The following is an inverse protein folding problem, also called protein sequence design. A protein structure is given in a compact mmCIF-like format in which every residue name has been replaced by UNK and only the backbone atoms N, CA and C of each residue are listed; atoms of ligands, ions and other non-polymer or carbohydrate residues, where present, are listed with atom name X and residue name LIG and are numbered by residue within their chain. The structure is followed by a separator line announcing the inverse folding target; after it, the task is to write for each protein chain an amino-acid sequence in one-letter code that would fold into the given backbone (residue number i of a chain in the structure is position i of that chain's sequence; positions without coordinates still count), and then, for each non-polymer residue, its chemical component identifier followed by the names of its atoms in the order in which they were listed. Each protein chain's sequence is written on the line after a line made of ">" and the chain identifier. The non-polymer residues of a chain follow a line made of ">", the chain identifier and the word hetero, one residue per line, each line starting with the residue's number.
data_IF_389778237055
#
_entry.id   IF_389778237055
#
_cell.length_a   1.000
_cell.length_b   1.000
_cell.length_c   1.000
_cell.angle_alpha   90.00
_cell.angle_beta   90.00
_cell.angle_gamma   90.00
#
_symmetry.space_group_name_H-M   'P 1'
#
loop_
_entity.id
_entity.type
_entity.pdbx_description
1 polymer ?
#
# COMPACT_ATOMS: atom_id res chain seq x y z
N UNK A 1 -11.99 -23.99 6.26
CA UNK A 1 -12.76 -22.95 6.12
C UNK A 1 -11.88 -21.45 6.85
N UNK A 2 -10.56 -21.88 7.24
CA UNK A 2 -9.90 -20.53 7.16
C UNK A 2 -9.06 -19.95 6.33
N UNK A 3 -8.38 -20.46 5.60
CA UNK A 3 -7.94 -19.90 4.22
C UNK A 3 -7.91 -18.83 3.71
N UNK A 4 -9.18 -18.34 3.61
CA UNK A 4 -9.82 -17.05 2.94
C UNK A 4 -8.97 -16.04 3.70
N UNK A 5 -9.72 -15.41 4.72
CA UNK A 5 -9.08 -14.67 5.34
C UNK A 5 -7.71 -14.47 5.63
N UNK A 6 -6.88 -15.61 5.71
CA UNK A 6 -5.49 -15.51 5.19
C UNK A 6 -5.40 -15.11 3.99
N UNK A 7 -5.39 -15.24 2.79
CA UNK A 7 -5.21 -15.17 1.40
C UNK A 7 -5.76 -13.53 1.12
N UNK A 8 -6.79 -12.98 1.95
CA UNK A 8 -7.38 -12.04 1.66
C UNK A 8 -6.48 -10.81 2.74
N UNK A 9 -5.81 -11.25 3.34
CA UNK A 9 -4.68 -10.57 3.99
C UNK A 9 -3.72 -10.30 3.46
N UNK A 10 -2.84 -11.63 3.15
CA UNK A 10 -1.70 -11.63 2.14
C UNK A 10 -2.10 -10.82 1.05
N UNK A 11 -3.05 -10.56 0.34
CA UNK A 11 -3.43 -10.06 -1.18
C UNK A 11 -3.42 -8.71 -0.05
N UNK A 12 -4.14 -8.14 0.53
CA UNK A 12 -3.88 -6.42 0.75
C UNK A 12 -2.80 -5.82 1.44
N UNK A 13 -1.70 -6.75 1.82
CA UNK A 13 -0.60 -6.81 2.58
C UNK A 13 0.15 -5.95 0.86
N UNK A 14 0.19 -7.56 0.24
CA UNK A 14 0.59 -7.05 -1.16
C UNK A 14 0.28 -5.59 -2.38
N UNK A 15 -1.00 -5.54 -1.59
CA UNK A 15 -1.50 -4.73 -2.58
C UNK A 15 -0.77 -3.06 -2.37
N UNK A 16 -1.10 -3.00 -0.73
CA UNK A 16 -0.25 -1.80 -0.57
C UNK A 16 1.12 -1.76 -1.08
N UNK A 17 1.71 -2.45 -0.95
CA UNK A 17 3.03 -2.88 -2.19
C UNK A 17 3.56 -4.00 -1.90
N UNK A 18 4.13 -4.32 -3.30
CA UNK A 18 4.94 -5.79 -3.58
C UNK A 18 5.98 -5.91 -3.10
N UNK A 19 5.97 -6.93 -2.05
CA UNK A 19 7.91 -7.31 -1.22
C UNK A 19 8.98 -7.52 -2.66
N UNK A 20 8.91 -7.04 -3.95
CA UNK A 20 9.72 -7.30 -4.26
C UNK A 20 10.24 -5.54 -4.73
N UNK A 21 9.19 -4.50 -4.23
CA UNK A 21 9.18 -3.45 -4.34
C UNK A 21 9.76 -2.71 -2.83
N UNK A 22 9.98 -3.12 -2.03
CA UNK A 22 10.00 -2.74 -0.33
C UNK A 22 11.47 -2.25 -0.19
N UNK A 23 12.63 -2.38 -1.20
CA UNK A 23 13.37 -1.85 -1.15
C UNK A 23 13.89 -0.69 -1.82
N UNK A 24 12.41 0.09 -2.24
CA UNK A 24 12.36 1.19 -3.83
C UNK A 24 13.08 0.67 -4.50
N UNK A 25 13.07 -0.01 -5.34
CA UNK A 25 13.81 -0.98 -6.14
C UNK A 25 12.99 -0.30 -7.53
N UNK A 26 13.39 0.22 -8.52
CA UNK A 26 12.73 -0.48 -10.31
C UNK A 26 13.48 -1.42 -11.02
N UNK A 27 13.46 -2.32 -11.16
CA UNK A 27 14.04 -3.40 -11.63
C UNK A 27 14.52 -3.24 -13.02
N UNK A 28 13.27 -3.23 -13.86
CA UNK A 28 13.57 -2.61 -15.41
C UNK A 28 13.61 -1.89 -15.76
N UNK A 29 14.05 -0.61 -14.88
CA UNK A 29 14.80 0.71 -15.45
C UNK A 29 16.06 0.68 -15.89
N UNK A 30 16.49 1.16 -16.70
CA UNK A 30 18.02 1.46 -17.37
C UNK A 30 18.58 2.36 -16.44
N UNK A 31 18.68 3.23 -15.58
CA UNK A 31 19.40 3.83 -14.68
C UNK A 31 19.59 3.12 -13.03
N UNK A 32 21.04 2.99 -13.29
CA UNK A 32 21.37 1.66 -12.27
C UNK A 32 21.11 2.71 -10.38
N UNK A 33 20.58 3.87 -10.57
CA UNK A 33 20.01 4.43 -9.37
C UNK A 33 19.07 3.45 -8.97
N UNK A 34 18.07 3.33 -9.71
CA UNK A 34 16.60 2.30 -9.41
C UNK A 34 16.95 0.98 -9.25
N UNK A 35 18.07 0.47 -9.22
CA UNK A 35 18.52 -0.63 -8.59
C UNK A 35 18.83 -1.35 -7.33
N UNK A 36 19.62 0.03 -6.86
CA UNK A 36 20.35 0.56 -5.66
C UNK A 36 19.23 0.43 -4.71
N UNK A 37 18.85 -0.58 -3.42
CA UNK A 37 18.01 -0.12 -2.30
C UNK A 37 17.90 0.89 -1.57
N UNK A 38 17.22 1.43 -1.21
CA UNK A 38 16.70 2.85 -0.93
C UNK A 38 15.73 2.90 0.09
N UNK A 39 15.45 3.74 0.92
CA UNK A 39 14.50 3.86 2.31
C UNK A 39 13.02 4.10 1.01
N UNK A 40 11.94 3.98 1.62
CA UNK A 40 10.53 4.03 1.36
C UNK A 40 10.46 5.30 2.00
N UNK A 41 9.59 6.16 1.73
CA UNK A 41 9.05 7.39 2.29
C UNK A 41 7.85 6.88 3.38
N UNK A 42 8.32 6.06 4.46
CA UNK A 42 7.40 5.84 5.05
C UNK A 42 7.92 5.88 6.79
N UNK A 43 7.14 6.66 7.41
CA UNK A 43 7.43 7.00 8.62
C UNK A 43 7.70 5.01 9.84
N UNK A 44 8.54 5.40 11.16
CA UNK A 44 9.05 4.75 11.82
C UNK A 44 7.92 3.42 11.98
N UNK A 45 6.48 4.27 12.63
CA UNK A 45 4.92 4.13 12.74
C UNK A 45 4.65 2.82 11.81
N UNK A 46 4.13 3.09 10.36
CA UNK A 46 3.99 2.72 9.18
C UNK A 46 4.79 1.60 9.21
N UNK A 47 6.13 1.99 9.42
CA UNK A 47 6.97 0.22 8.79
C UNK A 47 6.57 -0.27 10.26
N UNK A 48 6.58 -0.13 11.63
CA UNK A 48 6.14 -1.07 12.61
C UNK A 48 4.54 -1.76 12.18
N UNK A 49 4.08 -1.38 12.01
CA UNK A 49 2.59 -1.89 11.53
C UNK A 49 2.30 -2.80 10.55
N UNK A 50 3.30 -2.45 9.48
CA UNK A 50 3.30 -3.16 9.10
C UNK A 50 4.26 -4.86 9.05
N UNK A 51 5.30 -4.45 9.98
CA UNK A 51 6.26 -5.77 9.77
C UNK A 51 4.87 -6.41 11.55
N UNK A 52 4.14 -5.71 11.51
CA UNK A 52 3.22 -6.23 13.07
C UNK A 52 2.38 -7.14 12.15
N UNK A 53 1.91 -6.80 10.99
CA UNK A 53 0.59 -7.38 10.26
C UNK A 53 1.51 -8.50 9.62
N UNK A 54 2.42 -8.53 9.42
CA UNK A 54 3.09 -9.55 8.20
C UNK A 54 3.65 -11.23 9.62
N UNK A 55 3.44 -10.23 10.80
CA UNK A 55 3.93 -11.18 11.58
C UNK A 55 2.67 -12.06 12.73
N UNK A 56 1.79 -11.12 11.95
CA UNK A 56 0.46 -12.09 12.25
C UNK A 56 -0.11 -12.69 11.73
N UNK A 57 -0.06 -12.21 10.15
CA UNK A 57 -0.37 -12.93 9.58
C UNK A 57 0.80 -15.01 8.84
N UNK A 58 1.69 -14.23 9.74
CA UNK A 58 2.76 -15.63 9.18
C UNK A 58 2.48 -16.31 10.43
N UNK A 59 2.60 -16.16 12.11
CA UNK A 59 1.78 -16.49 12.76
C UNK A 59 0.48 -17.47 12.60
N UNK A 60 -0.29 -17.07 12.24
CA UNK A 60 -1.68 -17.68 11.71
C UNK A 60 -1.55 -18.47 10.83
N UNK A 61 -1.02 -18.83 10.04
CA UNK A 61 -0.28 -19.55 8.85
C UNK A 61 0.67 -20.54 8.94
N UNK A 62 1.09 -20.25 10.62
CA UNK A 62 2.38 -21.58 11.19
C UNK A 62 1.13 -22.36 12.13
N UNK A 63 0.18 -21.83 12.72
CA UNK A 63 -0.76 -22.54 13.47
C UNK A 63 -1.80 -23.47 12.46
N UNK A 64 -2.18 -22.86 11.47
CA UNK A 64 -3.19 -23.78 10.51
C UNK A 64 -2.57 -24.90 10.26
N UNK A 65 -0.88 -24.52 9.64
CA UNK A 65 -0.34 -25.73 9.09
C UNK A 65 0.55 -26.74 9.80
N UNK A 66 0.50 -26.24 11.32
CA UNK A 66 0.53 -27.45 12.23
C UNK A 66 -1.03 -27.93 12.53
N UNK A 67 -1.74 -27.84 12.10
CA UNK A 67 -2.97 -28.46 12.64
C UNK A 67 -3.16 -29.24 11.36
N UNK A 68 -2.73 -29.20 10.05
CA UNK A 68 -3.23 -29.86 8.89
C UNK A 68 -2.47 -31.24 9.05
N UNK A 69 -3.35 -32.66 8.33
CA UNK A 69 -3.15 -33.61 8.14
C UNK A 69 -2.06 -33.93 7.20
N UNK A 70 -1.13 -34.76 7.11
CA UNK A 70 0.11 -34.63 6.49
C UNK A 70 0.12 -34.84 5.30
N UNK A 71 -1.09 -35.45 4.65
CA UNK A 71 -0.70 -35.40 3.09
C UNK A 71 -1.33 -33.69 2.73
N UNK A 72 -1.80 -33.32 3.37
CA UNK A 72 -2.03 -31.78 2.65
C UNK A 72 -0.88 -30.64 3.25
N UNK A 73 0.42 -31.02 3.95
CA UNK A 73 1.02 -30.47 4.62
C UNK A 73 2.18 -29.59 3.17
N UNK A 74 2.12 -30.55 2.03
CA UNK A 74 3.08 -29.47 1.01
C UNK A 74 2.15 -28.63 0.26
N UNK A 75 1.04 -29.13 0.15
CA UNK A 75 0.52 -28.19 -0.95
C UNK A 75 -0.07 -27.14 -0.32
N UNK A 76 -0.13 -27.15 1.17
CA UNK A 76 -0.18 -26.12 1.68
C UNK A 76 0.84 -25.51 2.05
N UNK A 77 2.24 -25.90 1.97
CA UNK A 77 3.50 -25.07 2.30
C UNK A 77 3.50 -24.35 0.67
N UNK A 78 3.51 -24.76 -0.56
CA UNK A 78 3.84 -24.32 -1.66
C UNK A 78 2.26 -23.30 -2.09
N UNK A 79 1.32 -23.26 -1.55
CA UNK A 79 0.43 -22.12 -1.93
C UNK A 79 -0.25 -20.98 -1.08
N UNK A 80 0.07 -21.46 0.30
CA UNK A 80 -0.28 -20.40 1.34
C UNK A 80 1.43 -20.31 1.98
N UNK A 81 1.71 -21.30 2.57
CA UNK A 81 3.11 -20.77 3.77
C UNK A 81 4.43 -20.16 2.97
N UNK A 82 4.74 -20.56 2.61
CA UNK A 82 6.07 -20.21 1.18
C UNK A 82 5.56 -18.46 0.72
N UNK A 83 4.46 -18.78 0.02
CA UNK A 83 4.46 -17.09 -0.30
C UNK A 83 4.25 -16.53 0.76
N UNK A 84 3.26 -16.69 1.94
CA UNK A 84 3.18 -15.63 2.81
C UNK A 84 4.51 -15.32 3.53
N UNK A 85 5.12 -16.62 4.09
CA UNK A 85 6.58 -16.19 4.40
C UNK A 85 7.51 -15.53 4.17
N UNK A 86 7.73 -16.17 2.83
CA UNK A 86 8.97 -15.19 2.00
C UNK A 86 8.26 -13.47 2.26
N UNK A 87 6.98 -13.43 2.10
CA UNK A 87 6.96 -11.80 1.52
C UNK A 87 7.02 -11.33 3.08
N UNK A 88 6.47 -11.84 4.19
CA UNK A 88 6.94 -11.51 5.57
C UNK A 88 8.08 -11.41 5.52
N UNK A 89 9.18 -12.00 5.42
CA UNK A 89 10.42 -12.05 5.31
C UNK A 89 11.33 -10.96 4.15
N UNK A 90 10.97 -10.79 3.28
CA UNK A 90 10.97 -9.99 2.18
C UNK A 90 10.42 -8.45 3.17
N UNK A 91 9.91 -8.42 3.61
CA UNK A 91 9.40 -6.80 4.15
C UNK A 91 10.02 -6.91 5.69
N UNK A 92 10.29 -7.99 6.45
CA UNK A 92 11.31 -7.50 7.55
C UNK A 92 12.79 -7.13 7.10
N UNK A 93 12.95 -8.22 5.65
CA UNK A 93 14.90 -7.93 5.77
C UNK A 93 14.94 -6.14 4.93
N UNK A 94 14.04 -5.84 4.68
CA UNK A 94 14.01 -4.64 3.93
C UNK A 94 14.05 -2.74 4.90
N UNK A 95 12.75 -3.62 5.48
CA UNK A 95 11.89 -2.29 6.60
C UNK A 95 12.82 -2.47 7.40
N UNK A 96 13.24 -3.78 8.45
CA UNK A 96 14.36 -3.41 9.57
C UNK A 96 15.78 -2.97 9.02
N UNK A 97 16.51 -3.35 7.80
CA UNK A 97 17.29 -2.44 7.55
C UNK A 97 17.23 -1.11 7.38
N UNK A 98 15.99 -0.43 6.82
CA UNK A 98 15.29 0.50 7.09
C UNK A 98 15.82 1.63 7.72
N UNK A 99 15.02 0.91 9.19
CA UNK A 99 14.88 1.06 10.31
C UNK A 99 16.69 1.18 10.89
N UNK A 100 17.10 0.28 10.63
CA UNK A 100 18.70 0.00 11.13
C UNK A 100 19.74 0.93 10.56
N UNK A 101 19.38 1.53 9.47
CA UNK A 101 19.79 2.87 8.94
C UNK A 101 20.14 4.35 9.41
N UNK A 102 18.88 3.73 9.83
CA UNK A 102 18.26 5.71 10.89
C UNK A 102 18.11 5.21 12.65
N UNK A 103 19.08 4.00 13.08
CA UNK A 103 19.83 3.72 14.23
C UNK A 103 18.49 3.18 15.17
N UNK A 104 17.41 2.44 14.92
CA UNK A 104 16.09 2.26 15.26
C UNK A 104 15.61 0.77 15.26
N UNK A 105 16.59 -0.24 14.90
CA UNK A 105 16.89 -1.50 15.11
C UNK A 105 18.25 -1.79 14.76
N UNK A 106 18.31 -2.81 14.77
CA UNK A 106 19.84 -3.45 14.57
C UNK A 106 19.34 -4.65 13.07
N UNK A 107 20.84 -4.32 12.54
CA UNK A 107 21.23 -4.94 11.07
C UNK A 107 20.89 -6.62 11.36
N UNK A 108 20.81 -7.26 12.24
CA UNK A 108 21.25 -8.72 12.75
C UNK A 108 19.43 -8.82 12.39
N UNK A 109 18.41 -8.62 12.54
CA UNK A 109 16.99 -8.46 11.86
C UNK A 109 17.05 -8.74 10.55
N UNK A 110 17.63 -7.65 9.78
CA UNK A 110 17.93 -7.81 8.27
C UNK A 110 18.21 -9.06 8.11
N UNK A 111 19.47 -9.23 8.43
CA UNK A 111 19.91 -10.66 8.32
C UNK A 111 19.76 -11.97 8.45
N UNK A 112 18.42 -11.71 9.23
CA UNK A 112 18.39 -13.55 10.03
C UNK A 112 16.91 -13.34 9.30
N UNK A 113 16.01 -12.34 8.44
CA UNK A 113 15.33 -12.47 7.56
C UNK A 113 15.59 -12.98 6.09
N UNK A 114 17.02 -12.36 5.73
CA UNK A 114 17.90 -12.95 4.43
C UNK A 114 17.78 -14.51 4.61
N UNK A 115 18.26 -14.75 5.45
CA UNK A 115 18.60 -16.48 6.15
C UNK A 115 17.42 -17.31 6.24
N UNK A 116 16.07 -16.80 6.75
CA UNK A 116 14.92 -17.14 6.69
C UNK A 116 14.25 -17.59 5.19
N UNK A 117 14.27 -16.59 4.03
CA UNK A 117 14.01 -16.57 2.21
C UNK A 117 15.09 -17.75 2.01
N UNK A 118 16.52 -17.60 2.30
CA UNK A 118 17.62 -18.49 1.83
C UNK A 118 16.94 -20.38 2.25
N UNK A 119 16.17 -20.45 3.56
CA UNK A 119 16.12 -21.44 4.44
C UNK A 119 14.31 -21.96 3.31
N UNK A 120 13.72 -20.88 3.94
CA UNK A 120 12.39 -21.03 3.15
C UNK A 120 12.66 -21.86 1.30
N UNK A 121 13.23 -21.34 0.71
CA UNK A 121 13.66 -21.09 -0.46
C UNK A 121 14.05 -23.10 -1.18
N UNK A 122 15.27 -22.95 -0.34
CA UNK A 122 15.78 -24.47 -0.20
C UNK A 122 15.11 -25.47 0.03
N UNK A 123 14.39 -25.35 1.30
CA UNK A 123 12.90 -26.04 1.74
C UNK A 123 12.20 -26.22 0.74
N UNK A 124 11.23 -25.40 -0.07
CA UNK A 124 10.80 -25.67 -1.04
C UNK A 124 11.17 -26.56 -2.52
N UNK A 125 12.91 -25.96 -2.67
CA UNK A 125 13.25 -26.99 -3.64
C UNK A 125 13.69 -28.70 -3.67
N UNK A 126 13.24 -29.10 -1.83
CA UNK A 126 13.34 -29.81 -1.74
C UNK A 126 11.97 -30.96 -2.38
N UNK A 127 11.03 -30.38 -2.69
CA UNK A 127 9.25 -30.55 -2.61
C UNK A 127 9.57 -31.62 -4.37
N UNK A 128 8.48 -31.54 -4.93
CA UNK A 128 8.57 -32.23 -6.33
C UNK A 128 8.63 -30.96 -7.10
N UNK A 129 8.78 -30.02 -6.93
CA UNK A 129 9.03 -28.50 -7.30
C UNK A 129 10.54 -28.85 -7.29
N UNK A 130 11.45 -29.63 -6.94
CA UNK A 130 13.03 -29.38 -6.99
C UNK A 130 13.26 -27.81 -8.45
N UNK A 131 14.17 -27.44 -7.84
CA UNK A 131 14.45 -25.81 -8.61
C UNK A 131 13.57 -25.08 -9.44
N UNK A 132 12.26 -25.35 -9.04
CA UNK A 132 11.36 -24.25 -9.24
C UNK A 132 11.59 -22.95 -8.75
N UNK A 133 12.20 -22.70 -7.95
CA UNK A 133 12.38 -21.37 -6.90
C UNK A 133 13.60 -20.87 -6.89
N UNK A 134 13.93 -19.57 -6.71
CA UNK A 134 15.35 -18.76 -6.77
C UNK A 134 14.74 -17.66 -5.83
N UNK A 135 16.02 -18.01 -4.67
CA UNK A 135 16.21 -16.75 -3.56
C UNK A 135 16.91 -15.63 -3.98
N UNK A 136 17.60 -15.49 -5.05
CA UNK A 136 17.96 -14.59 -5.74
C UNK A 136 17.40 -14.53 -7.27
N UNK A 137 16.18 -14.19 -7.65
CA UNK A 137 15.86 -14.18 -9.15
C UNK A 137 16.34 -13.09 -10.04
N UNK A 138 17.32 -13.63 -11.35
CA UNK A 138 17.34 -12.29 -12.02
C UNK A 138 18.89 -11.80 -11.30
N UNK A 139 19.10 -12.25 -10.33
CA UNK A 139 20.58 -11.77 -9.28
C UNK A 139 19.99 -10.27 -8.92
N UNK A 140 19.00 -9.53 -8.93
CA UNK A 140 18.59 -8.40 -8.52
C UNK A 140 19.05 -8.21 -7.42
N UNK A 141 19.63 -6.42 -7.13
CA UNK A 141 20.21 -6.54 -5.83
C UNK A 141 19.35 -6.67 -4.55
N UNK A 142 18.09 -6.04 -4.62
CA UNK A 142 16.91 -6.43 -3.76
C UNK A 142 16.84 -7.84 -3.46
N UNK A 143 17.09 -9.01 -4.01
CA UNK A 143 17.17 -10.02 -3.33
C UNK A 143 18.23 -10.40 -2.03
N UNK A 144 19.48 -10.06 -2.44
CA UNK A 144 20.52 -9.87 -1.62
C UNK A 144 20.44 -9.70 -0.45
N UNK A 145 21.39 -9.82 0.87
CA UNK A 145 21.56 -9.20 2.26
C UNK A 145 21.20 -7.63 1.93
N UNK A 146 20.88 -7.10 2.85
CA UNK A 146 21.37 -4.94 2.36
C UNK A 146 22.57 -5.07 2.74
N UNK A 147 23.54 -3.96 2.15
CA UNK A 147 23.81 -3.21 2.69
C UNK A 147 24.16 -2.82 4.44
N UNK A 148 24.86 -2.65 5.10
CA UNK A 148 24.75 -2.02 6.03
C UNK A 148 25.49 -0.79 5.82
N UNK A 149 24.46 0.57 5.75
CA UNK A 149 25.04 1.57 5.69
C UNK A 149 24.12 2.58 6.54
N UNK A 150 24.31 3.70 7.47
CA UNK A 150 23.71 4.20 8.17
C UNK A 150 23.37 5.41 7.74
N UNK A 151 22.48 6.58 7.57
CA UNK A 151 21.97 7.49 7.60
C UNK A 151 21.91 8.48 8.51
N UNK A 152 22.36 9.90 8.61
CA UNK A 152 22.03 10.53 9.20
C UNK A 152 20.41 11.51 9.58
N UNK A 153 19.94 11.77 8.13
CA UNK A 153 18.85 11.93 8.32
C UNK A 153 17.90 11.35 8.77
N UNK A 154 16.67 11.68 9.42
CA UNK A 154 15.86 10.92 10.38
C UNK A 154 14.27 10.51 9.15
N UNK A 155 14.19 9.04 10.06
CA UNK A 155 12.73 9.01 9.17
C UNK A 155 11.56 9.84 8.77
N UNK A 156 10.81 9.59 8.07
CA UNK A 156 9.62 10.54 7.81
C UNK A 156 8.51 10.73 9.21
N UNK A 157 8.11 11.91 9.50
CA UNK A 157 6.90 11.49 10.68
C UNK A 157 5.60 11.17 9.86
N UNK A 158 5.11 10.27 10.24
CA UNK A 158 3.63 9.90 9.92
C UNK A 158 2.47 11.39 10.10
N UNK A 159 2.04 11.65 8.97
CA UNK A 159 0.42 12.78 9.50
C UNK A 159 -0.40 12.09 9.75
N UNK A 160 -1.08 12.35 10.91
CA UNK A 160 -2.00 12.31 11.53
C UNK A 160 -2.82 12.70 10.48
N UNK A 161 -4.11 11.69 9.83
CA UNK A 161 -5.40 12.50 9.42
C UNK A 161 -6.77 12.70 11.06
N UNK A 162 -7.26 13.74 10.59
CA UNK A 162 -8.56 14.30 11.67
C UNK A 162 -9.76 13.40 11.48
N UNK A 163 -9.88 13.24 9.77
CA UNK A 163 -10.63 12.36 9.69
C UNK A 163 -10.10 11.19 8.44
N UNK A 164 -10.77 9.95 8.16
CA UNK A 164 -10.02 9.38 7.20
C UNK A 164 -11.64 8.59 6.78
N UNK A 165 -11.95 8.43 5.45
CA UNK A 165 -13.20 7.58 5.29
C UNK A 165 -12.54 6.78 3.54
N UNK A 166 -13.14 5.36 3.78
CA UNK A 166 -12.81 4.73 2.68
C UNK A 166 -14.50 4.58 1.96
N UNK A 167 -13.89 5.44 1.05
CA UNK A 167 -15.01 5.39 -0.10
C UNK A 167 -16.34 4.42 -0.41
N UNK A 168 -15.77 3.19 -0.06
CA UNK A 168 -16.48 1.99 0.17
C UNK A 168 -17.08 2.22 1.18
N UNK A 169 -17.10 2.33 2.45
CA UNK A 169 -18.21 2.77 2.97
C UNK A 169 -19.31 3.51 2.96
N UNK A 170 -18.89 4.79 1.96
CA UNK A 170 -19.89 5.37 1.55
C UNK A 170 -20.90 5.74 0.68
N UNK A 171 -20.82 4.27 -0.25
CA UNK A 171 -21.09 3.91 -1.36
C UNK A 171 -22.71 3.56 -1.74
N UNK A 172 -23.52 3.65 -0.54
CA UNK A 172 -24.78 3.03 -0.71
C UNK A 172 -25.76 3.35 -1.56
N UNK A 173 -26.45 2.76 -2.74
CA UNK A 173 -27.03 3.13 -3.95
C UNK A 173 -26.90 3.46 -4.94
N UNK A 174 -25.00 3.99 -4.62
CA UNK A 174 -24.53 5.07 -6.04
C UNK A 174 -23.46 4.61 -6.83
N UNK A 175 -22.88 3.38 -6.57
CA UNK A 175 -21.38 3.02 -6.95
C UNK A 175 -21.13 1.33 -6.70
N UNK A 176 -20.53 0.90 -7.66
CA UNK A 176 -19.95 -0.53 -7.48
C UNK A 176 -18.81 -0.91 -6.81
N UNK A 177 -19.03 -1.52 -5.68
CA UNK A 177 -17.68 -1.92 -4.56
C UNK A 177 -16.68 -2.92 -5.69
N UNK A 178 -15.58 -2.52 -5.60
CA UNK A 178 -14.45 -2.99 -6.26
C UNK A 178 -13.75 -4.10 -4.98
N UNK A 179 -14.21 -5.69 -4.81
CA UNK A 179 -13.76 -5.92 -3.42
C UNK A 179 -11.67 -6.35 -4.29
N UNK A 180 -11.25 -6.62 -3.27
CA UNK A 180 -9.85 -6.94 -3.26
C UNK A 180 -8.93 -6.15 -3.79
N UNK A 181 -9.50 -4.73 -4.17
CA UNK A 181 -9.18 -3.23 -4.40
C UNK A 181 -8.96 -2.58 -3.19
N UNK A 182 -7.83 -1.65 -3.28
CA UNK A 182 -7.97 -0.10 -2.45
C UNK A 182 -6.82 -0.72 -1.44
N UNK A 183 -6.72 -0.12 -0.12
CA UNK A 183 -5.87 0.34 0.85
C UNK A 183 -6.31 -0.94 1.78
N UNK A 184 -8.29 -0.97 2.14
CA UNK A 184 -8.27 -1.47 3.06
C UNK A 184 -9.11 -2.96 2.80
N UNK A 185 -8.36 -3.07 1.22
CA UNK A 185 -9.12 -4.53 0.45
C UNK A 185 -10.77 -3.53 -0.58
N UNK A 186 -11.01 -2.79 -0.26
CA UNK A 186 -12.30 -2.29 -0.44
C UNK A 186 -12.20 -1.03 -1.52
N UNK A 187 -12.58 -0.75 -2.44
CA UNK A 187 -12.88 0.56 -3.45
C UNK A 187 -13.91 1.18 -3.91
N UNK A 188 -14.77 1.72 -4.38
CA UNK A 188 -15.78 2.34 -5.01
C UNK A 188 -15.28 3.05 -6.54
N UNK A 189 -16.02 2.43 -7.29
CA UNK A 189 -16.20 2.91 -8.57
C UNK A 189 -17.69 3.94 -9.01
N UNK A 190 -16.94 5.07 -9.07
CA UNK A 190 -17.88 6.24 -8.62
C UNK A 190 -18.24 6.33 -10.49
N UNK A 191 -19.64 6.05 -10.62
CA UNK A 191 -20.05 6.49 -11.65
C UNK A 191 -20.47 7.73 -12.20
N UNK A 192 -20.11 8.25 -13.26
CA UNK A 192 -19.78 9.27 -13.84
C UNK A 192 -20.63 10.33 -13.80
N UNK A 193 -20.82 11.56 -13.14
CA UNK A 193 -21.87 12.58 -12.35
C UNK A 193 -22.34 12.30 -11.34
N UNK A 194 -22.29 11.38 -10.77
CA UNK A 194 -22.65 10.27 -9.19
C UNK A 194 -21.52 11.07 -7.96
N UNK A 195 -22.27 11.17 -7.16
CA UNK A 195 -21.71 11.84 -5.35
C UNK A 195 -21.83 10.82 -4.63
N UNK A 196 -20.70 11.19 -3.73
CA UNK A 196 -20.11 10.57 -2.48
C UNK A 196 -20.03 11.68 -1.12
N UNK A 197 -20.99 11.73 -0.26
CA UNK A 197 -20.83 12.45 0.29
C UNK A 197 -20.18 12.16 1.90
N UNK A 198 -19.72 13.33 2.41
CA UNK A 198 -18.85 13.13 3.69
C UNK A 198 -18.85 14.09 4.78
N UNK A 199 -19.13 14.07 5.87
CA UNK A 199 -19.72 14.75 7.05
C UNK A 199 -18.58 14.87 8.02
N UNK A 200 -18.28 16.28 8.30
CA UNK A 200 -17.25 16.72 9.32
C UNK A 200 -17.49 17.35 10.12
N UNK A 201 -16.78 17.88 11.37
CA UNK A 201 -17.03 18.93 11.95
C UNK A 201 -15.49 19.79 12.37
N UNK A 202 -15.29 20.86 11.51
CA UNK A 202 -14.11 21.31 11.32
C UNK A 202 -13.50 21.85 13.10
N UNK A 203 -12.43 21.66 13.43
CA UNK A 203 -11.62 22.46 14.58
C UNK A 203 -11.54 23.87 14.55
N UNK A 204 -10.58 24.62 15.39
CA UNK A 204 -10.19 25.67 15.54
C UNK A 204 -9.41 25.76 14.09
N UNK A 205 -9.67 25.80 13.04
CA UNK A 205 -8.86 26.17 11.76
C UNK A 205 -9.65 27.02 11.25
N UNK A 206 -9.44 27.58 10.15
CA UNK A 206 -10.22 28.48 8.89
C UNK A 206 -9.82 27.60 7.78
N UNK A 207 -9.02 26.48 7.56
CA UNK A 207 -8.87 25.92 6.24
C UNK A 207 -8.62 24.31 6.80
N UNK A 208 -8.89 23.35 5.63
CA UNK A 208 -8.69 21.76 5.90
C UNK A 208 -7.51 21.28 4.16
N UNK A 209 -7.00 20.76 4.81
CA UNK A 209 -6.33 19.81 3.51
C UNK A 209 -6.99 18.47 3.40
N UNK A 210 -7.37 18.62 2.34
CA UNK A 210 -8.18 17.52 1.44
C UNK A 210 -7.11 16.45 0.54
N UNK A 211 -6.92 14.88 1.40
CA UNK A 211 -5.91 14.62 0.88
C UNK A 211 -7.32 13.39 -0.23
N UNK A 212 -6.84 13.23 -1.30
CA UNK A 212 -8.16 12.36 -2.22
C UNK A 212 -7.08 10.99 -2.83
N UNK A 213 -7.49 9.68 -2.51
CA UNK A 213 -6.73 8.21 -2.71
C UNK A 213 -7.60 7.65 -3.67
N UNK A 214 -7.32 7.71 -5.11
CA UNK A 214 -7.73 6.69 -6.30
C UNK A 214 -7.13 5.72 -6.28
N UNK A 215 -8.04 4.85 -7.28
CA UNK A 215 -6.45 3.96 -7.76
C UNK A 215 -6.52 4.30 -9.60
N UNK A 216 -4.79 4.01 -9.14
CA UNK A 216 -4.48 4.67 -10.63
C UNK A 216 -4.48 3.87 -11.17
N UNK A 217 -5.91 3.80 -12.31
CA UNK A 217 -6.43 2.80 -13.45
C UNK A 217 -6.49 4.16 -14.45
N UNK A 218 -6.76 3.20 -15.64
CA UNK A 218 -6.79 4.07 -16.89
C UNK A 218 -8.40 4.45 -17.24
N UNK A 219 -8.36 5.51 -17.83
CA UNK A 219 -9.94 5.74 -18.29
C UNK A 219 -10.01 4.26 -18.71
N UNK A 220 -11.68 4.42 -18.63
CA UNK A 220 -13.11 3.21 -19.52
C UNK A 220 -13.41 4.49 -20.81
N UNK A 221 -13.33 5.18 -20.73
CA UNK A 221 -14.26 6.13 -21.99
C UNK A 221 -12.97 6.79 -22.02
N UNK A 222 -13.15 7.61 -23.37
CA UNK A 222 -12.61 8.91 -23.33
C UNK A 222 -10.33 8.64 -22.76
N UNK A 223 -9.75 9.65 -22.92
CA UNK A 223 -8.86 9.84 -22.49
C UNK A 223 -8.52 10.59 -20.76
N UNK A 224 -9.63 10.41 -20.19
CA UNK A 224 -9.04 11.59 -18.91
C UNK A 224 -10.04 10.84 -17.96
N UNK A 225 -9.41 10.86 -16.20
CA UNK A 225 -10.68 10.68 -15.15
C UNK A 225 -9.89 11.84 -14.15
N UNK A 226 -11.42 12.40 -14.34
CA UNK A 226 -11.76 13.45 -13.57
C UNK A 226 -12.31 13.69 -12.26
N UNK A 227 -12.38 14.53 -10.83
CA UNK A 227 -13.17 14.44 -10.04
C UNK A 227 -13.48 15.98 -9.73
N UNK A 228 -14.31 16.24 -8.96
CA UNK A 228 -14.20 17.52 -8.18
C UNK A 228 -14.75 17.00 -6.82
N UNK A 229 -14.48 18.31 -5.85
CA UNK A 229 -14.81 18.05 -4.51
C UNK A 229 -15.44 19.36 -4.73
N UNK A 230 -17.04 19.32 -3.52
CA UNK A 230 -17.46 20.33 -3.39
C UNK A 230 -17.26 20.55 -1.68
N UNK A 231 -17.13 21.62 -1.34
CA UNK A 231 -17.23 22.20 0.38
C UNK A 231 -18.62 23.25 0.32
N UNK A 232 -19.74 22.74 1.35
CA UNK A 232 -20.79 23.62 1.76
C UNK A 232 -21.29 24.02 0.21
N UNK A 233 -21.25 23.54 -0.63
CA UNK A 233 -21.74 23.87 -2.14
C UNK A 233 -20.58 24.71 -2.80
N UNK A 234 -19.39 25.07 -2.55
CA UNK A 234 -18.84 25.52 -2.82
C UNK A 234 -17.62 24.43 -3.76
N UNK A 235 -17.36 24.45 -5.09
CA UNK A 235 -16.76 22.78 -6.00
C UNK A 235 -15.58 23.77 -6.26
N UNK A 236 -14.57 22.79 -6.16
CA UNK A 236 -12.99 22.84 -6.60
C UNK A 236 -13.73 23.09 -7.98
N UNK A 237 -12.60 23.20 -9.13
CA UNK A 237 -12.17 23.12 -10.45
C UNK A 237 -11.58 21.38 -10.49
N UNK A 238 -12.21 20.67 -12.02
CA UNK A 238 -11.98 19.92 -11.83
C UNK A 238 -10.70 19.31 -11.71
N UNK A 239 -10.27 18.20 -11.49
CA UNK A 239 -9.07 17.80 -10.48
C UNK A 239 -8.90 16.54 -11.83
N UNK A 240 -7.61 16.38 -12.77
CA UNK A 240 -7.42 15.20 -13.10
C UNK A 240 -6.14 14.61 -12.43
N UNK A 241 -6.77 12.97 -12.47
CA UNK A 241 -5.30 11.64 -11.99
C UNK A 241 -5.21 11.03 -13.02
N UNK A 242 -5.47 10.75 -14.45
CA UNK A 242 -5.24 9.93 -14.93
C UNK A 242 -3.25 10.27 -15.32
N UNK A 243 -2.26 8.93 -15.39
CA UNK A 243 -1.29 9.37 -15.86
C UNK A 243 -0.91 8.74 -17.28
N UNK A 244 0.31 9.46 -18.37
CA UNK A 244 0.58 9.20 -19.20
C UNK A 244 1.66 7.64 -18.68
N UNK A 245 1.17 7.07 -19.34
CA UNK A 245 1.52 5.00 -19.35
C UNK A 245 3.52 5.51 -19.48
N UNK A 246 4.19 4.94 -18.80
CA UNK A 246 5.31 4.92 -18.22
C UNK A 246 5.99 6.51 -18.04
N UNK A 247 5.48 7.27 -17.61
CA UNK A 247 5.67 8.71 -16.54
C UNK A 247 6.24 8.27 -15.23
N UNK A 248 7.20 9.30 -14.80
CA UNK A 248 7.34 9.03 -13.39
C UNK A 248 6.61 8.88 -12.53
N UNK A 249 5.20 9.57 -12.40
CA UNK A 249 3.56 9.82 -11.80
C UNK A 249 3.39 8.34 -12.10
N UNK A 250 3.01 8.00 -13.10
CA UNK A 250 2.51 6.35 -13.42
C UNK A 250 3.41 5.36 -12.38
N UNK A 251 4.48 5.41 -12.49
CA UNK A 251 5.53 4.27 -11.84
C UNK A 251 5.02 4.46 -10.43
N UNK A 252 5.59 5.69 -9.75
CA UNK A 252 5.17 5.88 -8.56
C UNK A 252 3.64 5.13 -8.31
N UNK A 253 2.67 5.91 -8.58
CA UNK A 253 1.20 5.60 -8.40
C UNK A 253 1.14 3.52 -8.62
N UNK A 254 1.48 2.98 -9.77
CA UNK A 254 1.64 1.60 -9.97
C UNK A 254 2.15 1.46 -8.59
N UNK A 255 3.36 1.86 -8.01
CA UNK A 255 4.06 0.80 -7.24
C UNK A 255 3.59 0.86 -5.98
N UNK A 256 2.61 1.96 -5.34
CA UNK A 256 1.75 2.38 -4.32
C UNK A 256 0.60 1.43 -4.71
N UNK A 257 0.02 1.47 -5.53
CA UNK A 257 -1.27 1.24 -6.26
C UNK A 257 -2.50 2.33 -5.90
N UNK A 258 -1.71 3.74 -5.90
CA UNK A 258 -2.74 4.84 -5.65
C UNK A 258 -2.19 5.94 -6.58
N UNK A 259 -3.30 6.79 -6.85
CA UNK A 259 -2.62 8.41 -7.16
C UNK A 259 -3.23 8.73 -6.00
N UNK A 260 -2.39 10.16 -5.60
CA UNK A 260 -2.88 11.19 -4.87
C UNK A 260 -3.36 12.23 -5.05
N UNK A 261 -4.18 13.13 -4.64
CA UNK A 261 -4.44 14.39 -4.92
C UNK A 261 -4.68 15.48 -4.02
N UNK A 262 -4.16 16.15 -3.70
CA UNK A 262 -4.01 17.13 -2.63
C UNK A 262 -4.79 18.51 -2.88
N UNK A 263 -5.61 19.00 -1.84
CA UNK A 263 -6.09 20.29 -2.12
C UNK A 263 -6.44 20.87 -0.61
N UNK A 264 -6.31 22.46 -0.37
CA UNK A 264 -6.39 23.06 0.80
C UNK A 264 -8.01 24.20 0.45
N UNK A 265 -8.84 24.21 1.46
CA UNK A 265 -10.32 24.33 1.32
C UNK A 265 -10.59 24.81 2.78
N UNK A 266 -10.90 26.53 2.16
CA UNK A 266 -11.31 27.19 3.12
C UNK A 266 -12.82 26.42 4.29
N UNK A 267 -12.71 26.52 5.81
CA UNK A 267 -13.77 25.77 6.78
C UNK A 267 -14.51 27.25 7.05
N UNK A 268 -15.10 26.97 7.75
CA UNK A 268 -15.71 27.96 8.84
C UNK A 268 -15.50 27.24 10.00
N UNK A 269 -14.53 27.63 11.45
CA UNK A 269 -14.19 27.30 12.80
C UNK A 269 -15.36 26.64 13.72
N UNK A 270 -15.04 25.21 14.24
CA UNK A 270 -16.48 24.71 14.98
C UNK A 270 -17.43 24.31 14.46
N UNK A 271 -17.19 24.44 12.91
CA UNK A 271 -18.96 24.21 12.03
C UNK A 271 -18.75 23.25 11.78
N UNK A 272 -20.13 22.15 11.21
CA UNK A 272 -20.64 21.07 10.68
C UNK A 272 -20.18 21.51 9.09
N UNK A 273 -19.93 20.56 8.35
CA UNK A 273 -19.44 21.07 6.72
C UNK A 273 -19.61 19.57 6.07
N UNK A 274 -20.09 19.52 4.62
CA UNK A 274 -20.41 18.51 4.22
C UNK A 274 -19.35 18.75 2.66
N UNK A 275 -18.74 17.46 2.66
CA UNK A 275 -17.94 17.28 1.54
C UNK A 275 -18.53 16.30 0.44
N UNK A 276 -17.97 16.93 -0.56
CA UNK A 276 -18.89 15.74 -1.66
C UNK A 276 -17.91 15.56 -2.62
N UNK A 277 -17.64 14.42 -3.08
CA UNK A 277 -16.87 14.07 -4.29
C UNK A 277 -17.69 13.61 -5.57
N UNK A 278 -17.48 14.11 -6.59
CA UNK A 278 -18.19 14.11 -7.81
C UNK A 278 -17.35 13.64 -8.77
N UNK A 279 -17.37 12.34 -9.52
CA UNK A 279 -16.94 11.49 -10.82
C UNK A 279 -17.52 11.95 -11.66
N UNK A 280 -16.62 12.93 -12.45
CA UNK A 280 -16.78 13.78 -13.93
C UNK A 280 -16.85 12.80 -14.98
N UNK A 281 -15.94 11.56 -15.15
CA UNK A 281 -15.70 10.68 -15.84
C UNK A 281 -15.95 9.34 -15.42
N UNK A 282 -16.35 8.48 -16.29
CA UNK A 282 -16.47 6.88 -15.95
C UNK A 282 -15.04 6.32 -16.01
N UNK A 283 -14.76 5.19 -15.20
CA UNK A 283 -13.86 4.50 -14.64
C UNK A 283 -13.16 5.28 -13.36
N UNK A 284 -13.61 6.34 -12.40
CA UNK A 284 -13.19 6.98 -11.68
C UNK A 284 -13.40 6.10 -10.17
N UNK A 285 -12.59 5.62 -9.66
CA UNK A 285 -12.20 4.52 -8.47
C UNK A 285 -11.45 5.35 -7.27
N UNK A 286 -12.61 5.79 -6.34
CA UNK A 286 -12.04 6.11 -4.94
C UNK A 286 -12.14 4.87 -3.92
N UNK A 287 -10.70 5.46 -3.32
CA UNK A 287 -9.98 4.28 -2.66
C UNK A 287 -10.55 4.91 -0.97
N UNK A 288 -10.05 6.14 -0.18
CA UNK A 288 -9.89 6.69 0.93
C UNK A 288 -9.99 8.20 0.44
N UNK A 289 -10.60 8.94 1.44
CA UNK A 289 -10.58 10.47 1.36
C UNK A 289 -9.97 10.84 3.01
N UNK A 290 -8.65 11.72 3.23
CA UNK A 290 -8.25 11.88 4.76
C UNK A 290 -8.09 13.58 4.76
N UNK A 291 -8.70 14.04 5.78
CA UNK A 291 -8.66 15.56 6.18
C UNK A 291 -7.50 15.73 7.46
N UNK A 292 -6.72 16.52 7.22
CA UNK A 292 -5.25 17.04 7.67
C UNK A 292 -5.68 18.64 8.04
N UNK A 293 -5.07 18.77 9.00
CA UNK A 293 -4.59 20.40 9.61
C UNK A 293 -3.64 20.53 8.15
N UNK A 294 -3.77 21.78 7.59
CA UNK A 294 -2.86 22.45 6.98
C UNK A 294 -1.53 22.80 7.64
N UNK A 295 -0.76 21.94 6.73
CA UNK A 295 0.50 22.36 7.16
C UNK A 295 1.19 24.00 7.41
N UNK A 296 1.58 24.26 8.23
CA UNK A 296 2.18 25.80 8.31
C UNK A 296 3.21 26.44 7.45
N UNK A 297 3.04 26.55 6.05
CA UNK A 297 4.35 27.07 5.52
C UNK A 297 5.17 28.07 6.41
#
# INVERSE_FOLDING_TARGET
>A
AQLQPVMQEAYRLAYIRKPEFMGNTRTEEKDPKFKVISDLPWSEQEINERLAAYRQLSDKVEQEWHALPAQKKETYFQLVKYPVQAAAQMNNKLLTAQLARHGKADWADSDRAYDSIVSLTKRYNTTKWNRMMDFQPRRLPVFNRVERKALSSGLPEKRQAVYTWNGADCAEGVSAICEGLGYEGKAVAVSKNKELTFEFTAWETDSVEVEVRLLPNHPVEGERLRFTISLDGSATEAVSYETKGRSEEWKENVLCNQAVRRMVLPVARKASHRLIFTALDEGVVLDQIYLYMPRIK
#
